data_IF_529872721002
#
_entry.id   IF_529872721002
#
_cell.length_a   1.000
_cell.length_b   1.000
_cell.length_c   1.000
_cell.angle_alpha   90.00
_cell.angle_beta   90.00
_cell.angle_gamma   90.00
#
_symmetry.space_group_name_H-M   'P 1'
#
loop_
_entity.id
_entity.type
_entity.pdbx_description
1 polymer ?
#
# COMPACT_ATOMS: atom_id res chain seq x y z
N UNK A 1 30.49 20.22 -47.52
CA UNK A 1 31.60 19.30 -47.43
C UNK A 1 32.25 20.53 -46.11
N UNK A 2 32.06 19.41 -44.55
CA UNK A 2 32.80 18.34 -44.30
C UNK A 2 33.71 18.85 -43.28
N UNK A 3 33.18 18.79 -42.11
CA UNK A 3 34.15 18.74 -40.75
C UNK A 3 33.70 17.89 -40.12
N UNK A 4 34.04 16.68 -40.24
CA UNK A 4 33.83 15.15 -39.01
C UNK A 4 35.04 15.59 -37.99
N UNK A 5 34.10 15.92 -36.59
CA UNK A 5 34.49 15.19 -35.46
C UNK A 5 34.06 14.10 -35.03
N UNK A 6 34.64 12.79 -35.08
CA UNK A 6 34.39 11.35 -34.69
C UNK A 6 35.03 11.40 -33.38
N UNK A 7 33.94 11.12 -31.64
CA UNK A 7 34.59 10.29 -30.77
C UNK A 7 34.62 8.93 -31.02
N UNK A 8 35.26 8.30 -30.36
CA UNK A 8 35.56 6.50 -30.66
C UNK A 8 34.33 6.73 -29.55
N UNK A 9 33.97 4.81 -30.07
CA UNK A 9 32.75 4.15 -29.50
C UNK A 9 33.58 3.32 -28.14
N UNK A 10 32.30 3.78 -27.10
CA UNK A 10 33.21 2.79 -26.42
C UNK A 10 32.15 1.48 -26.22
N UNK A 11 33.16 0.24 -25.82
CA UNK A 11 33.14 -0.86 -25.94
C UNK A 11 31.83 -0.95 -24.91
N UNK A 12 30.71 -2.00 -24.77
CA UNK A 12 29.44 -2.82 -23.85
C UNK A 12 30.22 -3.87 -23.96
N UNK A 13 31.10 -3.36 -22.50
CA UNK A 13 31.66 -4.82 -21.94
C UNK A 13 30.41 -5.98 -21.38
N UNK A 14 29.95 -6.52 -22.21
CA UNK A 14 28.78 -8.00 -21.84
C UNK A 14 29.80 -9.11 -21.40
N UNK A 15 29.72 -9.22 -19.79
CA UNK A 15 30.32 -10.73 -19.71
C UNK A 15 29.26 -11.55 -19.29
N UNK A 16 28.60 -12.68 -20.14
CA UNK A 16 28.80 -13.69 -19.90
C UNK A 16 30.09 -14.58 -19.74
N UNK A 17 30.47 -15.20 -18.50
CA UNK A 17 30.74 -16.17 -18.59
C UNK A 17 30.13 -17.00 -17.47
N UNK A 18 30.17 -18.00 -18.19
CA UNK A 18 29.32 -19.49 -18.15
C UNK A 18 30.94 -20.69 -16.97
N UNK A 19 30.15 -20.74 -16.42
CA UNK A 19 31.23 -22.38 -15.35
C UNK A 19 30.30 -23.03 -14.97
N UNK A 20 30.34 -24.80 -15.89
CA UNK A 20 29.91 -25.68 -15.59
C UNK A 20 30.92 -25.87 -14.67
N UNK A 21 30.75 -27.22 -14.14
CA UNK A 21 31.14 -27.93 -12.86
C UNK A 21 31.04 -27.58 -11.88
N UNK A 22 30.36 -28.27 -10.95
CA UNK A 22 29.77 -29.94 -10.85
C UNK A 22 28.78 -29.95 -9.61
N UNK A 23 27.57 -30.33 -10.33
CA UNK A 23 26.51 -30.76 -9.39
C UNK A 23 26.63 -31.66 -8.25
N UNK A 24 26.59 -31.75 -7.03
CA UNK A 24 26.57 -32.69 -5.89
C UNK A 24 25.02 -33.53 -5.97
N UNK A 25 25.32 -34.94 -6.78
CA UNK A 25 24.38 -35.46 -6.20
C UNK A 25 23.83 -35.37 -5.05
N UNK A 26 22.83 -34.89 -5.09
CA UNK A 26 22.24 -34.84 -3.03
C UNK A 26 21.79 -36.42 -2.80
N UNK A 27 22.41 -37.73 -2.16
CA UNK A 27 21.86 -38.92 -2.03
C UNK A 27 20.78 -39.25 -1.12
N UNK A 28 19.43 -39.64 -1.30
CA UNK A 28 18.63 -39.10 -0.98
C UNK A 28 18.35 -39.81 0.26
N UNK A 29 19.54 -40.87 0.38
CA UNK A 29 19.25 -41.31 2.21
C UNK A 29 19.94 -40.33 3.25
N UNK A 30 20.93 -39.66 2.73
CA UNK A 30 21.39 -38.71 3.99
C UNK A 30 20.39 -37.72 4.48
N UNK A 31 18.96 -37.76 4.31
CA UNK A 31 17.74 -37.11 4.83
C UNK A 31 17.44 -37.45 6.12
N UNK A 32 17.52 -38.53 6.48
CA UNK A 32 17.17 -39.58 7.31
C UNK A 32 17.55 -39.63 8.69
N UNK A 33 18.99 -39.19 9.45
CA UNK A 33 19.78 -38.57 10.28
C UNK A 33 19.91 -37.78 11.07
N UNK A 34 19.21 -37.05 11.53
CA UNK A 34 19.40 -36.06 12.23
C UNK A 34 18.00 -35.26 12.64
N UNK A 35 17.17 -36.57 12.87
CA UNK A 35 15.91 -36.12 13.80
C UNK A 35 15.65 -36.84 14.66
N UNK A 36 16.91 -35.62 15.43
CA UNK A 36 16.76 -35.85 17.23
C UNK A 36 16.86 -34.47 17.76
N UNK A 37 16.67 -33.58 17.51
CA UNK A 37 15.88 -32.34 18.58
C UNK A 37 15.01 -31.28 18.31
N UNK A 38 13.80 -31.95 17.96
CA UNK A 38 12.78 -30.75 18.30
C UNK A 38 12.77 -29.87 19.57
N UNK A 39 13.73 -28.80 19.10
CA UNK A 39 13.54 -28.17 19.65
C UNK A 39 12.18 -27.64 19.67
N UNK A 40 10.88 -27.58 20.71
CA UNK A 40 9.71 -27.35 20.51
C UNK A 40 9.31 -25.95 19.80
N UNK A 41 8.29 -26.08 19.23
CA UNK A 41 8.42 -24.84 18.18
C UNK A 41 8.03 -23.58 18.94
N UNK A 42 9.50 -22.60 18.59
CA UNK A 42 8.85 -21.42 19.22
C UNK A 42 7.82 -21.07 18.47
N UNK A 43 6.04 -20.59 19.61
CA UNK A 43 5.14 -19.72 18.68
C UNK A 43 6.33 -18.09 18.13
N UNK A 44 5.74 -17.79 16.93
CA UNK A 44 6.01 -16.61 16.62
C UNK A 44 5.52 -15.12 17.38
N UNK A 45 6.53 -14.50 17.81
CA UNK A 45 6.31 -13.51 18.42
C UNK A 45 5.40 -12.41 18.34
N UNK A 46 4.44 -12.16 18.42
CA UNK A 46 3.01 -11.64 18.31
C UNK A 46 2.73 -11.03 19.30
N UNK A 47 2.08 -9.69 18.70
CA UNK A 47 1.02 -8.60 19.35
C UNK A 47 -0.26 -8.47 18.49
N UNK A 48 -1.25 -8.26 19.73
CA UNK A 48 -2.51 -8.34 19.61
C UNK A 48 -3.45 -7.44 19.47
N UNK A 49 -4.29 -6.72 19.15
CA UNK A 49 -4.89 -5.62 19.67
C UNK A 49 -6.65 -6.50 19.07
N UNK A 50 -7.48 -6.57 20.37
CA UNK A 50 -8.48 -7.90 19.76
C UNK A 50 -9.63 -6.39 20.76
N UNK A 51 -10.70 -6.50 20.59
CA UNK A 51 -11.61 -5.88 21.48
C UNK A 51 -12.18 -7.23 22.70
N UNK A 52 -12.53 -6.63 23.95
CA UNK A 52 -12.79 -7.94 25.03
C UNK A 52 -13.76 -8.76 24.53
N UNK A 53 -14.90 -7.88 24.23
CA UNK A 53 -16.15 -8.14 24.00
C UNK A 53 -16.81 -8.04 22.24
N UNK A 54 -17.51 -9.01 22.10
CA UNK A 54 -17.75 -9.33 20.86
C UNK A 54 -17.08 -9.67 19.87
N UNK A 55 -17.83 -10.43 18.74
CA UNK A 55 -17.15 -11.61 17.69
C UNK A 55 -16.47 -10.27 16.70
N UNK A 56 -14.84 -10.32 16.19
CA UNK A 56 -14.41 -9.60 15.38
C UNK A 56 -15.12 -9.71 13.88
N UNK A 57 -15.64 -8.78 13.20
CA UNK A 57 -16.02 -8.60 11.72
C UNK A 57 -14.81 -9.17 11.37
N UNK A 58 -13.94 -9.05 11.29
CA UNK A 58 -12.62 -9.37 10.02
C UNK A 58 -11.23 -9.68 11.28
N UNK A 59 -10.46 -10.50 10.77
CA UNK A 59 -9.29 -10.68 11.47
C UNK A 59 -8.12 -10.19 10.45
N UNK A 60 -6.83 -9.69 11.14
CA UNK A 60 -6.21 -8.87 10.26
C UNK A 60 -4.48 -9.27 10.50
N UNK A 61 -3.92 -10.42 10.09
CA UNK A 61 -2.66 -10.59 10.39
C UNK A 61 -1.58 -9.74 9.94
N UNK A 62 -1.01 -8.79 10.46
CA UNK A 62 0.10 -7.35 9.99
C UNK A 62 1.46 -8.59 9.96
N UNK A 63 2.30 -7.75 8.88
CA UNK A 63 3.54 -8.32 8.95
C UNK A 63 4.72 -7.18 8.56
N UNK A 64 5.39 -6.92 9.27
CA UNK A 64 6.65 -5.33 9.35
C UNK A 64 7.10 -5.57 8.00
N UNK A 65 7.71 -4.00 7.77
CA UNK A 65 9.07 -3.94 6.86
C UNK A 65 10.18 -4.08 7.54
N UNK A 66 11.51 -4.06 6.42
CA UNK A 66 12.67 -4.73 7.22
C UNK A 66 13.27 -3.25 7.93
N UNK A 67 13.57 -3.73 9.19
CA UNK A 67 14.53 -3.12 9.96
C UNK A 67 13.27 -2.98 11.32
N UNK A 68 11.98 -3.30 10.76
CA UNK A 68 11.09 -2.55 12.30
C UNK A 68 11.18 -3.93 13.10
N UNK A 69 9.65 -3.83 13.71
CA UNK A 69 9.10 -5.25 14.73
C UNK A 69 7.84 -4.37 15.12
N UNK A 70 6.13 -5.81 15.36
CA UNK A 70 5.55 -5.90 15.02
C UNK A 70 4.47 -4.54 16.18
N UNK A 71 5.46 -3.82 16.83
CA UNK A 71 5.05 -2.33 17.58
C UNK A 71 4.96 -1.70 16.66
N UNK A 72 5.05 -1.23 15.11
CA UNK A 72 5.10 -0.39 14.21
C UNK A 72 3.49 -0.10 13.85
N UNK A 73 2.70 -1.62 14.24
CA UNK A 73 0.96 -1.35 14.06
C UNK A 73 0.64 -0.70 15.10
N UNK A 74 1.28 -0.15 15.91
CA UNK A 74 0.36 -0.04 17.64
C UNK A 74 -0.94 0.83 17.05
N UNK A 75 -0.43 2.11 16.49
CA UNK A 75 -1.91 2.79 15.67
C UNK A 75 -2.54 2.59 15.21
N UNK A 76 -2.52 1.66 14.08
CA UNK A 76 -3.33 1.09 13.23
C UNK A 76 -4.07 0.21 13.89
N UNK A 77 -3.22 -1.02 14.50
CA UNK A 77 -3.86 -2.07 15.49
C UNK A 77 -5.20 -1.64 16.53
N UNK A 78 -5.20 -0.58 17.34
CA UNK A 78 -5.63 -0.14 18.48
C UNK A 78 -6.54 0.60 17.48
N UNK A 79 -6.80 1.45 16.45
CA UNK A 79 -7.59 2.01 15.41
C UNK A 79 -8.86 1.22 14.50
N UNK A 80 -8.31 -0.06 14.39
CA UNK A 80 -8.59 -1.05 13.44
C UNK A 80 -9.81 -1.92 14.77
N UNK A 81 -9.29 -2.20 15.81
CA UNK A 81 -9.62 -3.03 16.78
C UNK A 81 -10.61 -2.40 17.54
N UNK A 82 -10.57 -0.87 17.58
CA UNK A 82 -12.29 0.11 17.75
C UNK A 82 -13.09 -0.12 17.01
N UNK A 83 -12.82 -0.46 15.74
CA UNK A 83 -13.64 -0.88 14.33
C UNK A 83 -14.13 -2.10 14.22
N UNK A 84 -13.52 -3.08 15.50
CA UNK A 84 -14.27 -4.56 15.52
C UNK A 84 -13.16 -5.14 14.52
N UNK A 85 -11.91 -5.04 13.86
CA UNK A 85 -10.95 -6.33 13.21
C UNK A 85 -9.97 -6.45 14.26
N UNK A 86 -9.84 -7.94 14.63
CA UNK A 86 -9.04 -8.43 15.68
C UNK A 86 -7.84 -8.43 14.58
N UNK A 87 -6.63 -7.28 15.30
CA UNK A 87 -5.10 -7.64 14.48
C UNK A 87 -4.56 -8.23 15.76
N UNK A 88 -3.33 -8.77 14.66
CA UNK A 88 -2.22 -9.25 15.04
C UNK A 88 -0.71 -8.99 14.24
N UNK A 89 -0.02 -8.37 14.75
CA UNK A 89 1.44 -8.06 14.55
C UNK A 89 2.29 -9.09 14.93
N UNK A 90 2.97 -9.42 13.70
CA UNK A 90 4.04 -10.37 14.16
C UNK A 90 6.09 -9.98 13.41
N UNK A 91 6.59 -10.62 14.52
CA UNK A 91 7.79 -9.97 14.61
C UNK A 91 8.26 -11.01 13.49
N UNK A 92 8.89 -10.00 12.44
CA UNK A 92 9.92 -10.92 11.30
C UNK A 92 10.98 -11.83 11.69
N UNK A 93 11.59 -12.82 11.10
CA UNK A 93 12.32 -13.67 11.53
C UNK A 93 13.99 -12.66 11.43
N UNK A 94 14.55 -12.70 12.23
CA UNK A 94 16.13 -11.82 12.31
C UNK A 94 15.84 -10.40 12.76
N UNK A 95 14.26 -9.53 13.34
CA UNK A 95 13.86 -8.40 13.92
C UNK A 95 13.21 -8.75 14.92
N UNK A 96 12.46 -7.46 15.56
CA UNK A 96 11.44 -7.48 16.79
C UNK A 96 12.49 -8.59 17.55
N UNK A 97 11.11 -9.41 19.00
CA UNK A 97 11.74 -10.26 19.59
C UNK A 97 12.71 -11.31 19.16
N UNK A 98 13.08 -11.83 17.98
CA UNK A 98 13.59 -12.57 17.16
C UNK A 98 15.01 -12.52 17.48
N UNK A 99 15.58 -10.96 17.62
CA UNK A 99 16.97 -10.87 17.81
C UNK A 99 17.34 -11.74 18.89
N UNK A 100 16.86 -11.65 20.16
CA UNK A 100 17.08 -12.15 21.02
C UNK A 100 17.10 -13.49 21.39
N UNK A 101 16.80 -14.36 20.20
CA UNK A 101 16.15 -15.68 20.07
C UNK A 101 17.27 -16.61 19.48
N UNK A 102 17.99 -17.55 20.59
CA UNK A 102 18.95 -18.57 19.78
C UNK A 102 18.89 -19.08 18.66
N UNK A 103 19.61 -19.03 17.42
CA UNK A 103 19.43 -19.92 15.83
C UNK A 103 18.25 -18.58 15.42
N UNK A 104 17.67 -17.85 15.99
CA UNK A 104 16.56 -16.67 14.86
C UNK A 104 16.71 -15.54 14.64
N UNK A 105 18.07 -15.09 15.46
CA UNK A 105 18.34 -13.97 15.00
C UNK A 105 18.91 -13.27 14.04
N UNK A 106 19.21 -14.03 13.01
CA UNK A 106 18.96 -13.45 11.61
C UNK A 106 18.18 -13.44 11.09
N UNK A 107 18.27 -13.17 9.50
CA UNK A 107 17.15 -12.99 8.61
C UNK A 107 16.80 -14.28 7.50
N UNK A 108 15.79 -14.86 7.98
CA UNK A 108 15.39 -16.05 6.97
C UNK A 108 14.12 -16.32 6.93
N UNK A 109 13.83 -15.94 5.33
CA UNK A 109 12.86 -15.85 4.70
C UNK A 109 12.01 -17.29 4.72
N UNK A 110 12.44 -18.28 4.33
CA UNK A 110 11.64 -19.65 4.59
C UNK A 110 10.85 -20.02 5.95
N UNK A 111 11.67 -19.52 6.71
CA UNK A 111 11.31 -19.87 8.26
C UNK A 111 10.53 -18.64 8.62
N UNK A 112 10.59 -17.80 8.46
CA UNK A 112 9.62 -16.65 8.08
C UNK A 112 8.03 -16.50 7.60
N UNK A 113 8.16 -17.21 5.84
CA UNK A 113 7.14 -17.87 5.56
C UNK A 113 6.04 -18.70 6.64
N UNK A 114 6.96 -19.90 7.13
CA UNK A 114 6.25 -20.46 8.00
C UNK A 114 5.84 -19.79 9.00
N UNK A 115 5.88 -19.02 9.62
CA UNK A 115 6.10 -18.66 11.13
C UNK A 115 4.74 -17.57 10.92
N UNK A 116 4.39 -17.47 9.46
CA UNK A 116 3.15 -16.50 9.24
C UNK A 116 2.19 -17.58 9.04
N UNK A 117 2.66 -18.50 8.69
CA UNK A 117 1.54 -19.40 8.19
C UNK A 117 0.91 -20.41 9.46
N UNK A 118 1.55 -20.70 10.59
CA UNK A 118 1.39 -21.22 11.72
C UNK A 118 0.42 -19.81 12.54
N UNK A 119 0.78 -18.81 12.53
CA UNK A 119 0.08 -17.44 12.84
C UNK A 119 -1.14 -17.83 11.94
N UNK A 120 -1.31 -17.69 10.78
CA UNK A 120 -2.42 -17.75 10.35
C UNK A 120 -3.36 -18.92 10.54
N UNK A 121 -3.04 -20.01 10.70
CA UNK A 121 -3.64 -21.49 11.12
C UNK A 121 -3.96 -21.31 12.54
N UNK A 122 -2.99 -20.49 13.51
CA UNK A 122 -3.62 -20.32 14.83
C UNK A 122 -4.66 -19.19 14.90
N UNK A 123 -4.54 -18.31 14.26
CA UNK A 123 -5.58 -17.02 14.24
C UNK A 123 -7.03 -17.42 13.52
N UNK A 124 -6.98 -18.46 12.54
CA UNK A 124 -8.49 -19.41 12.25
C UNK A 124 -9.27 -20.31 13.09
N UNK A 125 -8.13 -20.76 13.75
CA UNK A 125 -8.93 -21.39 15.21
C UNK A 125 -9.20 -20.57 16.21
N UNK A 126 -8.68 -19.72 16.51
CA UNK A 126 -9.08 -19.20 17.51
C UNK A 126 -10.14 -17.95 17.05
N UNK A 127 -10.37 -17.80 15.82
CA UNK A 127 -11.61 -17.07 15.15
C UNK A 127 -12.55 -17.61 14.29
N UNK A 128 -13.27 -18.76 14.89
CA UNK A 128 -14.04 -19.68 14.18
C UNK A 128 -15.20 -18.69 13.04
N UNK A 129 -15.07 -19.26 12.11
CA UNK A 129 -16.06 -18.55 10.83
C UNK A 129 -16.26 -16.72 10.90
N UNK A 130 -14.85 -16.07 10.89
CA UNK A 130 -14.56 -15.10 10.78
C UNK A 130 -13.40 -14.73 10.06
N UNK A 131 -13.46 -13.94 8.80
CA UNK A 131 -12.61 -14.24 7.66
C UNK A 131 -11.34 -13.48 7.64
N UNK A 132 -10.45 -13.89 7.70
CA UNK A 132 -9.21 -13.70 7.72
C UNK A 132 -8.15 -13.45 6.19
N UNK A 133 -7.35 -11.68 6.99
CA UNK A 133 -6.42 -11.52 5.71
C UNK A 133 -5.43 -10.88 6.50
N UNK A 134 -4.26 -10.79 5.37
CA UNK A 134 -3.01 -10.81 5.69
C UNK A 134 -2.68 -9.09 4.90
N UNK A 135 -2.06 -8.25 5.76
CA UNK A 135 -1.28 -7.01 5.68
C UNK A 135 0.02 -7.20 5.27
N UNK A 136 0.57 -6.78 4.44
CA UNK A 136 2.37 -6.02 4.70
C UNK A 136 2.52 -4.89 4.06
N UNK A 137 3.55 -4.37 4.47
CA UNK A 137 4.47 -3.41 4.11
C UNK A 137 5.91 -3.62 4.25
N UNK A 138 6.38 -2.67 2.39
CA UNK A 138 7.43 -2.99 2.11
C UNK A 138 8.09 -4.15 2.37
N UNK A 139 9.34 -4.57 2.76
CA UNK A 139 9.46 -5.87 2.96
C UNK A 139 8.18 -6.81 3.51
N UNK A 140 7.39 -6.67 4.16
CA UNK A 140 6.12 -7.44 4.95
C UNK A 140 5.07 -7.66 3.56
N UNK A 141 5.08 -6.67 2.56
CA UNK A 141 3.92 -6.71 1.52
C UNK A 141 4.58 -8.10 0.56
N UNK A 142 6.05 -7.98 0.59
CA UNK A 142 6.81 -9.30 -0.36
C UNK A 142 6.52 -10.23 0.56
N UNK A 143 6.59 -10.26 1.53
CA UNK A 143 6.37 -11.45 2.46
C UNK A 143 4.58 -11.92 2.20
N UNK A 144 3.80 -11.17 2.32
CA UNK A 144 2.12 -11.17 2.27
C UNK A 144 1.67 -11.87 0.93
N UNK A 145 2.12 -10.93 0.03
CA UNK A 145 2.12 -11.81 -1.43
C UNK A 145 2.82 -13.05 -1.80
N UNK A 146 4.16 -13.78 -1.10
CA UNK A 146 4.20 -14.65 -1.03
C UNK A 146 3.29 -15.94 -0.39
N UNK A 147 3.03 -15.55 1.21
CA UNK A 147 2.43 -16.28 1.80
C UNK A 147 0.83 -16.37 1.08
N UNK A 148 0.11 -15.50 -0.04
CA UNK A 148 -1.06 -15.60 -0.21
C UNK A 148 -0.85 -16.33 -1.34
N UNK A 149 0.24 -16.18 -1.78
CA UNK A 149 0.48 -17.25 -2.94
C UNK A 149 0.74 -18.85 -2.87
N UNK A 150 1.39 -18.56 -1.52
CA UNK A 150 1.46 -20.38 -1.51
C UNK A 150 0.61 -21.01 -0.47
N UNK A 151 -0.49 -20.46 0.67
CA UNK A 151 -1.26 -20.53 1.35
C UNK A 151 -2.72 -19.67 1.28
N UNK A 152 -2.92 -19.74 -0.09
CA UNK A 152 -4.31 -19.03 -0.45
C UNK A 152 -5.68 -19.12 0.09
N UNK A 153 -6.05 -21.01 0.59
CA UNK A 153 -6.68 -21.39 1.25
C UNK A 153 -7.00 -20.92 2.87
N UNK A 154 -5.74 -20.03 3.31
CA UNK A 154 -6.07 -19.57 4.76
C UNK A 154 -5.95 -18.60 4.50
N UNK A 155 -6.82 -17.78 3.63
CA UNK A 155 -6.93 -16.17 3.59
C UNK A 155 -8.07 -15.84 2.82
N UNK A 156 -8.49 -14.25 3.21
CA UNK A 156 -10.11 -14.34 2.77
C UNK A 156 -9.56 -12.95 1.09
N UNK A 157 -8.33 -12.46 1.76
CA UNK A 157 -7.44 -11.48 0.60
C UNK A 157 -6.55 -10.69 1.56
N UNK A 158 -5.61 -10.19 0.38
CA UNK A 158 -4.43 -10.02 1.06
C UNK A 158 -3.61 -8.82 0.52
N UNK A 159 -3.58 -7.69 1.79
CA UNK A 159 -3.37 -6.19 1.67
C UNK A 159 -1.53 -6.19 1.05
N UNK A 160 -0.89 -5.71 0.20
CA UNK A 160 0.52 -5.41 -0.09
C UNK A 160 0.58 -4.21 -0.07
N UNK A 161 1.03 -3.48 0.34
CA UNK A 161 1.84 -1.64 0.33
C UNK A 161 3.42 -2.20 0.18
N UNK A 162 3.56 -0.97 -0.51
CA UNK A 162 4.72 -1.05 -1.27
C UNK A 162 5.80 -1.76 -1.43
N UNK A 163 5.49 -2.99 -2.00
CA UNK A 163 6.22 -4.45 -2.09
C UNK A 163 7.24 -4.61 -3.11
N UNK A 164 7.31 -3.40 -3.91
CA UNK A 164 8.53 -4.00 -4.87
C UNK A 164 9.82 -3.33 -3.93
N UNK A 165 10.74 -4.36 -4.68
CA UNK A 165 12.04 -4.84 -4.00
C UNK A 165 13.05 -3.67 -5.23
N UNK A 166 13.10 -3.06 -6.24
CA UNK A 166 13.74 -1.74 -6.75
C UNK A 166 13.18 -0.69 -6.41
N UNK A 167 14.79 -0.07 -5.77
CA UNK A 167 15.26 1.15 -4.88
C UNK A 167 15.77 2.33 -6.07
N UNK A 168 15.33 3.44 -5.11
CA UNK A 168 16.19 4.76 -5.70
C UNK A 168 17.49 4.21 -5.01
N UNK A 169 18.67 4.63 -5.91
CA UNK A 169 19.55 4.80 -5.95
C UNK A 169 20.23 3.49 -5.85
N UNK A 170 19.40 2.19 -6.54
CA UNK A 170 20.11 0.66 -6.12
C UNK A 170 21.65 0.45 -6.48
N UNK A 171 21.84 0.81 -7.79
CA UNK A 171 23.18 0.70 -8.02
C UNK A 171 24.47 1.20 -6.98
N UNK A 172 23.98 2.27 -6.48
CA UNK A 172 25.03 2.24 -5.07
C UNK A 172 25.13 1.66 -3.91
N UNK A 173 23.73 0.59 -4.04
CA UNK A 173 23.48 -0.07 -2.76
C UNK A 173 24.51 -1.41 -3.19
N UNK A 174 23.88 -2.08 -4.45
CA UNK A 174 24.35 -3.14 -4.57
C UNK A 174 26.22 -3.21 -4.62
N UNK A 175 26.79 -1.43 -4.99
CA UNK A 175 28.67 -1.74 -5.10
C UNK A 175 28.93 -2.13 -4.00
N UNK A 176 27.66 -1.26 -2.77
CA UNK A 176 28.55 -1.58 -1.41
C UNK A 176 28.53 -2.99 -0.72
N UNK A 177 27.03 -3.62 -1.06
CA UNK A 177 26.71 -4.86 -0.89
C UNK A 177 27.62 -6.15 -1.29
N UNK A 178 28.46 -5.61 -2.67
CA UNK A 178 29.36 -6.59 -3.22
C UNK A 178 30.84 -6.50 -2.61
N UNK A 179 30.88 -5.01 -2.47
CA UNK A 179 32.52 -4.46 -1.59
C UNK A 179 32.04 -5.25 -0.23
N UNK A 180 31.22 -5.02 0.96
CA UNK A 180 31.02 -6.06 1.88
C UNK A 180 30.75 -7.67 2.05
N UNK A 181 30.60 -7.71 0.34
CA UNK A 181 30.66 -9.39 0.14
C UNK A 181 32.12 -9.97 0.17
N UNK A 182 32.98 -9.34 -0.21
CA UNK A 182 34.74 -9.23 -0.31
C UNK A 182 35.25 -9.41 0.78
N UNK A 183 35.16 -8.28 1.98
CA UNK A 183 35.42 -8.14 2.77
C UNK A 183 35.36 -8.87 4.15
N UNK A 184 33.64 -9.76 4.14
CA UNK A 184 33.10 -10.93 4.71
C UNK A 184 31.93 -10.74 4.54
N UNK A 185 31.33 -12.01 4.47
CA UNK A 185 29.42 -12.03 3.43
C UNK A 185 29.06 -11.67 5.26
N UNK A 186 29.23 -12.43 6.42
CA UNK A 186 29.07 -12.50 7.38
C UNK A 186 29.16 -11.12 8.40
N UNK A 187 29.89 -10.63 8.10
CA UNK A 187 30.28 -8.79 8.47
C UNK A 187 28.82 -8.02 8.64
N UNK A 188 28.16 -7.98 9.52
CA UNK A 188 26.89 -7.00 9.94
C UNK A 188 27.63 -5.31 9.85
N UNK A 189 26.95 -4.54 9.12
CA UNK A 189 27.03 -3.18 8.94
C UNK A 189 25.91 -2.50 9.06
N UNK A 190 26.13 -1.15 9.37
CA UNK A 190 24.70 -0.08 9.74
C UNK A 190 24.50 -0.19 8.30
N UNK A 191 23.19 -0.40 7.64
CA UNK A 191 22.53 0.85 6.40
C UNK A 191 21.29 1.50 7.20
N UNK A 192 21.58 2.20 8.81
CA UNK A 192 20.16 2.61 8.71
C UNK A 192 20.03 4.07 8.69
N UNK A 193 21.41 4.77 8.13
CA UNK A 193 21.13 6.19 8.42
C UNK A 193 21.07 6.50 6.83
N UNK A 194 20.89 6.07 6.01
CA UNK A 194 20.84 5.77 4.44
C UNK A 194 18.59 5.66 4.19
N UNK A 195 18.83 4.69 4.83
CA UNK A 195 17.08 3.87 4.89
C UNK A 195 16.39 5.05 5.40
N UNK A 196 16.64 4.90 6.48
CA UNK A 196 15.65 5.75 7.41
C UNK A 196 15.53 7.05 6.45
N UNK A 197 16.23 7.65 6.08
CA UNK A 197 16.49 9.43 5.59
C UNK A 197 15.31 9.14 4.30
N UNK A 198 15.44 8.42 3.85
CA UNK A 198 14.49 8.09 2.51
C UNK A 198 13.28 7.44 3.01
N UNK A 199 13.11 6.49 4.01
CA UNK A 199 11.52 6.05 4.84
C UNK A 199 10.65 6.87 4.79
N UNK A 200 11.34 8.08 5.43
CA UNK A 200 10.19 9.21 6.38
C UNK A 200 11.08 10.34 6.26
N UNK A 201 10.26 11.36 6.38
CA UNK A 201 10.92 12.96 6.50
C UNK A 201 10.90 13.30 8.14
N UNK A 202 10.03 12.65 9.03
CA UNK A 202 9.53 12.57 10.55
C UNK A 202 10.20 12.43 11.67
N UNK A 203 11.26 13.33 11.78
CA UNK A 203 12.49 13.24 12.46
C UNK A 203 11.96 12.65 14.22
N UNK A 204 10.75 12.23 14.57
CA UNK A 204 10.22 12.10 15.70
C UNK A 204 10.24 10.62 15.15
N UNK A 205 9.78 10.17 13.79
CA UNK A 205 9.91 8.35 13.79
C UNK A 205 11.24 8.02 13.47
N UNK A 206 11.93 8.96 13.13
CA UNK A 206 13.47 8.82 12.49
C UNK A 206 14.40 7.90 14.24
N UNK A 207 13.72 9.22 15.14
CA UNK A 207 14.37 9.35 16.64
C UNK A 207 13.71 7.52 17.43
N UNK A 208 12.35 7.51 16.99
CA UNK A 208 11.65 6.28 17.73
C UNK A 208 12.53 4.87 17.16
N UNK A 209 12.66 4.79 15.77
CA UNK A 209 13.45 4.12 15.03
C UNK A 209 14.73 3.69 15.19
N UNK A 210 15.57 4.54 15.53
CA UNK A 210 16.96 4.07 15.92
C UNK A 210 17.15 3.95 17.27
N UNK A 211 16.15 4.04 17.78
CA UNK A 211 16.22 4.24 20.26
C UNK A 211 15.45 3.09 19.89
N UNK A 212 14.85 1.95 19.29
CA UNK A 212 14.04 1.22 19.89
C UNK A 212 15.28 -0.63 19.34
N UNK A 213 15.40 -0.70 20.95
CA UNK A 213 16.55 -1.92 20.70
C UNK A 213 15.60 -3.07 20.44
N UNK A 214 14.07 -3.14 19.63
CA UNK A 214 14.03 -4.37 18.78
C UNK A 214 13.92 -3.91 17.73
N UNK A 215 14.12 -2.62 17.29
CA UNK A 215 14.63 -2.57 15.80
C UNK A 215 15.99 -2.84 15.16
N UNK A 216 16.24 -3.44 14.38
CA UNK A 216 17.36 -3.91 13.52
C UNK A 216 17.90 -3.49 12.04
N UNK A 217 18.70 -2.36 12.42
CA UNK A 217 19.52 -1.85 11.08
C UNK A 217 20.95 -2.25 10.63
N UNK A 218 21.42 -2.79 11.20
CA UNK A 218 22.57 -3.96 11.14
C UNK A 218 22.20 -5.01 10.24
N UNK A 219 22.80 -5.37 9.46
CA UNK A 219 22.59 -6.52 8.47
C UNK A 219 23.98 -6.40 7.87
N UNK A 220 24.21 -7.76 7.26
CA UNK A 220 25.08 -8.42 6.61
C UNK A 220 24.90 -8.90 5.19
N UNK A 221 25.96 -8.44 4.18
CA UNK A 221 25.59 -8.64 3.18
C UNK A 221 25.30 -9.92 2.36
N UNK A 222 25.01 -10.91 3.11
CA UNK A 222 24.29 -12.22 3.07
C UNK A 222 22.96 -12.19 3.00
N UNK A 223 22.50 -11.70 4.40
CA UNK A 223 21.24 -10.91 4.58
C UNK A 223 20.55 -9.70 3.47
N UNK A 224 21.61 -8.85 2.87
CA UNK A 224 21.17 -7.97 1.76
C UNK A 224 20.93 -9.03 0.92
N UNK A 225 21.65 -10.07 0.21
CA UNK A 225 21.25 -10.51 -0.75
C UNK A 225 20.34 -11.29 -0.61
N UNK A 226 20.17 -12.32 0.33
CA UNK A 226 18.59 -13.11 0.62
C UNK A 226 17.80 -12.53 0.55
N UNK A 227 17.54 -10.60 0.74
CA UNK A 227 16.56 -9.63 0.75
C UNK A 227 16.12 -9.67 -0.71
N UNK A 228 17.18 -8.89 -1.09
CA UNK A 228 17.20 -8.62 -2.60
C UNK A 228 16.46 -9.92 -3.82
N UNK A 229 17.08 -11.13 -3.13
CA UNK A 229 16.97 -12.60 -4.28
C UNK A 229 14.95 -12.28 -3.90
N UNK A 230 14.77 -12.57 -2.56
CA UNK A 230 13.57 -13.21 -2.02
C UNK A 230 12.31 -11.83 -2.75
N UNK A 231 13.16 -10.56 -2.72
CA UNK A 231 11.78 -9.26 -2.98
C UNK A 231 12.05 -9.70 -4.58
N UNK A 232 12.99 -9.66 -5.47
CA UNK A 232 12.66 -9.86 -6.92
C UNK A 232 11.71 -11.31 -7.45
N UNK A 233 11.84 -12.16 -6.54
CA UNK A 233 11.03 -13.77 -6.95
C UNK A 233 9.80 -13.15 -6.44
N UNK A 234 8.77 -12.27 -6.42
CA UNK A 234 7.88 -11.83 -6.45
C UNK A 234 7.34 -11.97 -7.51
N UNK A 235 7.72 -11.66 -8.95
CA UNK A 235 7.20 -11.59 -9.63
C UNK A 235 6.32 -12.68 -10.32
N UNK A 236 7.34 -13.50 -9.89
CA UNK A 236 6.69 -15.12 -10.58
C UNK A 236 5.71 -15.84 -9.38
N UNK A 237 5.85 -15.12 -7.80
CA UNK A 237 4.82 -16.04 -7.16
C UNK A 237 3.26 -14.74 -7.25
N UNK A 238 3.63 -13.72 -8.08
CA UNK A 238 1.76 -12.59 -7.88
C UNK A 238 1.28 -13.58 -9.55
N UNK A 239 2.05 -13.97 -10.42
CA UNK A 239 1.37 -14.35 -11.25
C UNK A 239 0.75 -16.08 -10.73
N UNK A 240 0.68 -16.64 -9.56
CA UNK A 240 0.18 -17.66 -9.35
C UNK A 240 -1.31 -17.32 -8.66
N UNK A 241 -1.46 -15.93 -7.78
CA UNK A 241 -2.42 -15.26 -7.43
C UNK A 241 -3.91 -15.46 -8.46
N UNK A 242 -4.36 -16.52 -8.49
CA UNK A 242 -5.47 -16.13 -9.23
C UNK A 242 -6.95 -16.40 -8.75
N UNK A 243 -6.88 -16.21 -7.60
CA UNK A 243 -8.73 -16.40 -6.70
C UNK A 243 -8.63 -15.35 -5.90
N UNK A 244 -7.45 -15.11 -5.12
CA UNK A 244 -7.78 -13.93 -3.67
C UNK A 244 -7.65 -13.29 -3.88
N UNK A 245 -8.66 -12.18 -3.81
CA UNK A 245 -8.80 -11.04 -3.37
C UNK A 245 -7.30 -9.72 -3.31
N UNK A 246 -6.78 -9.27 -4.09
CA UNK A 246 -5.67 -8.53 -3.91
C UNK A 246 -5.74 -6.70 -3.55
N UNK A 247 -5.35 -6.19 -2.91
CA UNK A 247 -5.13 -5.25 -2.99
C UNK A 247 -3.36 -4.66 -2.50
N UNK A 248 -3.13 -3.68 -3.25
CA UNK A 248 -1.77 -2.99 -3.60
C UNK A 248 -1.89 -2.01 -3.09
N UNK A 249 -1.32 -1.16 -1.98
CA UNK A 249 -0.99 0.24 -2.14
C UNK A 249 0.18 0.71 -2.14
N UNK A 250 0.03 2.34 -2.73
CA UNK A 250 1.38 3.01 -2.90
C UNK A 250 1.16 3.95 -2.09
N UNK A 251 2.61 4.65 -1.49
CA UNK A 251 2.76 6.12 -1.29
C UNK A 251 2.74 7.07 -2.64
N UNK A 252 2.31 8.17 -2.72
CA UNK A 252 3.13 8.60 -3.56
C UNK A 252 3.70 9.47 -3.60
N UNK A 253 4.06 10.03 -2.12
CA UNK A 253 5.61 10.99 -1.99
C UNK A 253 6.69 9.46 -1.58
N UNK A 254 6.49 8.32 -1.86
CA UNK A 254 7.43 7.74 -1.65
C UNK A 254 8.87 8.38 -2.25
N UNK A 255 9.64 7.64 -1.44
CA UNK A 255 10.90 8.29 -1.85
C UNK A 255 12.32 6.95 -2.19
N UNK A 256 11.79 5.56 -1.09
CA UNK A 256 12.48 4.87 -1.35
C UNK A 256 12.12 3.54 -2.66
N UNK A 257 10.74 3.92 -2.82
CA UNK A 257 10.28 2.65 -3.47
C UNK A 257 9.84 3.14 -4.87
N UNK A 258 10.05 3.13 -6.06
CA UNK A 258 8.98 3.60 -7.71
C UNK A 258 7.69 3.30 -7.53
N UNK A 259 7.17 4.40 -7.31
CA UNK A 259 5.64 3.72 -7.86
C UNK A 259 5.63 2.75 -8.91
N UNK A 260 6.15 3.19 -10.05
CA UNK A 260 5.94 2.33 -11.47
C UNK A 260 6.21 1.10 -10.94
N UNK A 261 7.44 0.83 -9.99
CA UNK A 261 7.46 -1.09 -10.05
C UNK A 261 6.42 -1.62 -8.84
N UNK A 262 5.85 -0.79 -8.16
CA UNK A 262 4.67 -1.45 -7.64
C UNK A 262 3.72 -1.89 -8.70
N UNK A 263 3.52 -0.77 -9.18
CA UNK A 263 2.49 -1.09 -10.36
C UNK A 263 2.71 -2.50 -11.18
N UNK A 264 4.00 -2.22 -11.45
CA UNK A 264 4.41 -3.34 -12.40
C UNK A 264 4.32 -4.85 -12.07
N UNK A 265 4.87 -4.73 -10.89
CA UNK A 265 4.33 -5.87 -10.14
C UNK A 265 2.45 -6.49 -9.71
N UNK A 266 2.25 -5.05 -9.64
CA UNK A 266 0.35 -4.85 -9.80
C UNK A 266 -0.41 -5.61 -10.95
N UNK A 267 -0.03 -5.21 -11.63
CA UNK A 267 -0.11 -5.70 -13.52
C UNK A 267 0.11 -7.28 -13.65
N UNK A 268 1.21 -7.50 -13.14
CA UNK A 268 1.63 -9.05 -13.01
C UNK A 268 0.18 -10.03 -12.12
N UNK A 269 -0.36 -9.56 -11.25
CA UNK A 269 -1.56 -10.34 -10.77
C UNK A 269 -2.51 -11.28 -11.38
N UNK A 270 -2.50 -12.63 -11.45
CA UNK A 270 -3.34 -13.05 -12.23
C UNK A 270 -5.20 -13.05 -11.38
N UNK A 271 -5.08 -12.63 -10.61
CA UNK A 271 -6.38 -12.53 -9.89
C UNK A 271 -7.55 -11.60 -10.44
N UNK A 272 -8.25 -12.00 -10.81
CA UNK A 272 -8.89 -10.77 -11.50
C UNK A 272 -9.67 -9.63 -10.25
N UNK A 273 -9.68 -10.11 -9.40
CA UNK A 273 -10.30 -9.31 -8.16
C UNK A 273 -8.90 -8.69 -7.30
N UNK A 274 -7.91 -7.73 -8.09
CA UNK A 274 -7.77 -6.58 -7.61
C UNK A 274 -7.82 -5.12 -7.81
N UNK A 275 -6.92 -4.34 -6.81
CA UNK A 275 -7.76 -3.24 -6.65
C UNK A 275 -5.73 -2.57 -6.54
N UNK A 276 -5.51 -1.30 -7.31
CA UNK A 276 -4.28 -0.56 -6.81
C UNK A 276 -4.62 0.87 -6.33
N UNK A 277 -4.39 1.02 -5.28
CA UNK A 277 -4.13 2.67 -4.29
C UNK A 277 -3.11 3.21 -4.60
N UNK A 278 -3.06 4.43 -5.14
CA UNK A 278 -2.04 5.36 -4.60
C UNK A 278 -2.77 6.57 -3.69
N UNK A 279 -2.05 6.62 -2.70
CA UNK A 279 -2.19 7.39 -1.49
C UNK A 279 -1.23 8.70 -1.18
N UNK A 280 -1.66 9.79 -0.69
CA UNK A 280 -0.55 10.87 -0.29
C UNK A 280 0.01 10.62 0.96
N UNK A 281 1.02 9.48 0.81
CA UNK A 281 2.26 9.07 2.12
C UNK A 281 2.88 8.57 1.28
N UNK A 282 4.19 8.84 2.60
CA UNK A 282 5.53 8.51 1.84
C UNK A 282 5.49 7.03 1.78
N UNK A 283 6.79 5.59 2.15
CA UNK A 283 6.90 4.75 2.34
C UNK A 283 6.54 3.82 3.81
N UNK A 284 5.95 5.08 4.69
CA UNK A 284 5.03 3.73 5.92
C UNK A 284 3.73 4.37 6.10
N UNK A 285 3.06 3.50 5.17
CA UNK A 285 1.50 3.70 5.35
C UNK A 285 1.08 3.55 6.38
N UNK A 286 1.06 2.26 6.75
CA UNK A 286 0.15 1.46 7.67
C UNK A 286 1.24 1.44 9.18
N UNK A 287 2.54 1.40 8.94
CA UNK A 287 3.52 1.07 9.70
C UNK A 287 4.19 2.85 10.65
N UNK A 288 4.12 2.49 11.87
CA UNK A 288 4.20 3.57 12.77
C UNK A 288 3.62 4.97 12.16
N UNK A 289 3.61 5.75 12.67
CA UNK A 289 2.46 7.22 12.86
C UNK A 289 2.85 7.82 11.88
N UNK A 290 3.37 7.58 10.90
CA UNK A 290 3.99 8.52 9.87
C UNK A 290 3.27 9.92 9.56
N UNK A 291 2.03 9.73 9.21
CA UNK A 291 1.38 11.14 9.52
C UNK A 291 0.92 11.58 10.77
N UNK A 292 1.73 12.67 10.97
CA UNK A 292 1.18 13.58 12.18
C UNK A 292 -0.31 13.53 12.26
N UNK A 293 -0.79 13.67 11.16
CA UNK A 293 -2.46 14.52 10.54
C UNK A 293 -3.00 12.30 11.52
N UNK A 294 -4.07 12.91 12.48
CA UNK A 294 -4.72 11.60 12.75
C UNK A 294 -5.90 11.25 11.59
N UNK A 295 -5.87 12.02 11.03
CA UNK A 295 -7.07 11.55 10.17
C UNK A 295 -6.73 10.93 8.71
N UNK A 296 -5.56 11.58 8.39
CA UNK A 296 -4.60 10.88 7.28
C UNK A 296 -4.56 9.39 8.17
N UNK A 297 -4.35 9.30 9.15
CA UNK A 297 -4.01 7.88 9.99
C UNK A 297 -5.11 7.31 9.35
N UNK A 298 -6.64 8.13 10.22
CA UNK A 298 -7.39 7.13 10.12
C UNK A 298 -7.89 6.36 8.92
N UNK A 299 -7.82 7.56 7.69
CA UNK A 299 -7.91 7.01 6.39
C UNK A 299 -7.66 6.09 5.72
N UNK A 300 -6.33 6.05 6.24
CA UNK A 300 -5.44 4.82 5.62
C UNK A 300 -5.92 3.45 6.06
N UNK A 301 -6.50 3.56 7.39
CA UNK A 301 -7.34 2.14 8.18
C UNK A 301 -8.46 1.77 7.47
N UNK A 302 -9.06 2.92 7.43
CA UNK A 302 -10.88 2.84 6.95
C UNK A 302 -10.81 2.31 5.58
N UNK A 303 -9.72 2.32 4.70
CA UNK A 303 -9.67 2.18 3.61
C UNK A 303 -9.30 0.61 3.16
N UNK A 304 -8.18 0.29 3.99
CA UNK A 304 -8.40 -1.28 4.12
C UNK A 304 -9.33 -2.01 4.49
N UNK A 305 -10.10 -1.46 5.87
CA UNK A 305 -10.85 -2.04 6.43
C UNK A 305 -12.40 -1.92 5.97
N UNK A 306 -12.43 -0.86 4.78
CA UNK A 306 -13.83 -0.85 4.07
C UNK A 306 -13.50 -2.06 2.84
N UNK A 307 -12.23 -2.03 2.12
CA UNK A 307 -11.88 -3.02 1.02
C UNK A 307 -12.11 -4.60 2.15
N UNK A 308 -11.45 -5.29 2.93
CA UNK A 308 -11.41 -5.95 3.56
C UNK A 308 -12.82 -6.13 3.61
N UNK A 309 -13.87 -5.34 4.47
CA UNK A 309 -14.97 -5.72 4.73
C UNK A 309 -16.46 -5.81 3.31
N UNK A 310 -16.08 -5.35 2.16
CA UNK A 310 -16.49 -5.57 0.85
C UNK A 310 -16.28 -7.56 0.56
N UNK A 311 -14.78 -7.94 0.90
CA UNK A 311 -15.13 -9.16 0.69
C UNK A 311 -15.81 -9.93 1.42
N UNK A 312 -16.06 -9.38 2.78
CA UNK A 312 -17.16 -10.88 3.76
C UNK A 312 -18.21 -10.09 3.64
N UNK A 313 -18.83 -9.11 3.17
CA UNK A 313 -20.59 -9.03 3.00
C UNK A 313 -20.75 -8.77 2.08
N UNK A 314 -20.35 -8.85 0.63
CA UNK A 314 -20.58 -8.95 -0.92
C UNK A 314 -20.69 -7.46 -1.11
N UNK A 315 -21.70 -7.10 -1.89
CA UNK A 315 -22.77 -6.12 -2.54
C UNK A 315 -24.21 -6.24 -1.73
N UNK A 316 -23.93 -7.20 -0.85
CA UNK A 316 -25.46 -7.34 -0.53
C UNK A 316 -26.24 -6.11 0.60
N UNK A 317 -27.28 -5.58 0.24
CA UNK A 317 -27.63 -4.60 0.66
C UNK A 317 -28.24 -4.33 2.02
N UNK A 318 -28.62 -5.83 2.61
CA UNK A 318 -28.62 -6.40 4.25
C UNK A 318 -27.50 -5.90 5.06
N UNK A 319 -26.51 -6.04 4.75
CA UNK A 319 -25.15 -5.43 5.33
C UNK A 319 -25.04 -4.11 4.81
N UNK A 320 -25.07 -3.23 4.36
CA UNK A 320 -25.05 -1.89 4.01
C UNK A 320 -25.25 -1.12 5.16
N UNK A 321 -25.66 -1.23 6.34
CA UNK A 321 -25.87 -1.09 7.42
C UNK A 321 -24.78 -1.08 8.50
N UNK A 322 -23.71 -2.14 8.30
CA UNK A 322 -22.50 -2.55 9.21
C UNK A 322 -21.74 -1.25 8.33
N UNK A 323 -21.23 -1.32 7.14
CA UNK A 323 -20.80 -0.66 6.35
C UNK A 323 -21.23 1.22 6.81
N UNK A 324 -22.12 1.07 6.59
CA UNK A 324 -22.99 2.66 7.02
C UNK A 324 -22.58 2.62 8.65
N UNK A 325 -22.77 1.86 9.61
CA UNK A 325 -22.28 2.08 10.88
C UNK A 325 -20.49 2.57 11.07
N UNK A 326 -20.01 1.45 10.24
CA UNK A 326 -18.62 2.07 10.19
C UNK A 326 -18.11 3.28 9.95
N UNK A 327 -18.93 3.86 8.49
CA UNK A 327 -18.51 5.04 7.97
C UNK A 327 -19.14 5.65 8.44
N UNK A 328 -19.96 6.15 9.71
CA UNK A 328 -20.38 6.66 10.43
C UNK A 328 -20.14 7.17 11.96
N UNK A 329 -18.91 6.00 12.17
CA UNK A 329 -18.17 6.67 13.34
C UNK A 329 -17.68 7.65 13.10
N UNK A 330 -17.77 8.53 14.20
CA UNK A 330 -16.93 9.65 13.90
C UNK A 330 -14.91 9.55 14.48
N UNK A 331 -14.43 10.26 13.45
CA UNK A 331 -13.05 10.01 13.65
C UNK A 331 -12.83 10.68 15.05
N UNK A 332 -11.81 10.07 15.64
CA UNK A 332 -11.63 10.86 16.99
C UNK A 332 -10.92 12.58 16.79
N UNK A 333 -11.60 13.52 17.22
CA UNK A 333 -11.05 14.83 17.23
C UNK A 333 -11.63 15.50 15.98
N UNK A 334 -12.96 15.55 15.99
CA UNK A 334 -13.78 16.67 15.17
C UNK A 334 -13.20 18.02 15.41
N UNK A 335 -12.38 18.36 16.52
CA UNK A 335 -12.13 19.50 17.25
C UNK A 335 -10.99 20.66 16.68
N UNK A 336 -10.31 20.59 15.77
CA UNK A 336 -9.07 20.90 15.47
C UNK A 336 -8.21 21.27 14.16
N UNK A 337 -9.29 20.39 13.31
CA UNK A 337 -8.78 20.40 11.24
C UNK A 337 -9.59 20.59 10.87
N UNK A 338 -10.57 22.02 11.42
CA UNK A 338 -10.28 22.83 9.62
C UNK A 338 -9.00 23.58 8.97
N UNK A 339 -8.70 22.14 8.63
CA UNK A 339 -7.05 23.05 7.37
C UNK A 339 -8.03 23.13 6.10
N UNK A 340 -8.08 24.46 6.48
CA UNK A 340 -8.60 25.73 4.75
C UNK A 340 -9.75 24.67 3.98
N UNK A 341 -10.85 24.24 4.06
CA UNK A 341 -12.09 24.29 3.74
C UNK A 341 -12.62 25.58 3.59
N UNK A 342 -12.19 26.44 2.41
CA UNK A 342 -12.95 27.91 2.34
C UNK A 342 -14.37 27.71 2.29
N UNK A 343 -15.38 27.84 3.33
CA UNK A 343 -16.49 28.26 3.02
C UNK A 343 -16.88 27.80 1.51
N UNK A 344 -17.81 26.79 1.09
CA UNK A 344 -18.08 26.65 -0.14
C UNK A 344 -19.10 27.66 -0.22
N UNK A 345 -18.26 28.74 -1.04
CA UNK A 345 -19.38 29.87 -1.59
C UNK A 345 -20.27 29.21 -2.66
N UNK A 346 -21.54 29.23 -2.53
CA UNK A 346 -22.30 28.77 -3.44
C UNK A 346 -22.21 28.81 -5.00
N UNK A 347 -21.94 27.91 -5.76
CA UNK A 347 -22.13 28.55 -7.60
C UNK A 347 -22.74 29.70 -7.67
N UNK A 348 -21.49 30.02 -8.97
CA UNK A 348 -22.82 31.37 -9.54
C UNK A 348 -24.00 30.61 -9.81
N UNK A 349 -24.88 32.11 -9.87
CA UNK A 349 -26.84 31.79 -10.21
C UNK A 349 -26.92 30.94 -11.97
N UNK A 350 -25.55 31.75 -12.28
CA UNK A 350 -25.64 31.34 -13.58
C UNK A 350 -24.92 30.24 -14.30
N UNK A 351 -24.62 29.52 -13.32
CA UNK A 351 -24.07 27.83 -13.24
C UNK A 351 -25.02 26.64 -12.70
N UNK A 352 -25.97 27.38 -11.92
CA UNK A 352 -26.91 26.74 -11.22
C UNK A 352 -27.89 25.47 -11.85
N UNK A 353 -28.39 26.17 -13.03
CA UNK A 353 -29.26 25.45 -14.17
C UNK A 353 -28.27 24.36 -14.79
N UNK A 354 -26.96 24.32 -15.04
CA UNK A 354 -26.26 23.62 -15.55
C UNK A 354 -25.91 22.78 -14.80
N UNK A 355 -25.49 22.84 -13.59
CA UNK A 355 -25.34 22.30 -12.27
C UNK A 355 -25.96 21.10 -12.18
N UNK A 356 -27.52 21.65 -11.78
CA UNK A 356 -28.71 20.70 -11.82
C UNK A 356 -28.35 19.59 -12.96
N UNK A 357 -28.29 20.16 -14.09
CA UNK A 357 -28.50 19.56 -15.20
C UNK A 357 -27.36 17.93 -15.16
N UNK A 358 -26.37 18.28 -14.96
CA UNK A 358 -25.50 17.55 -14.50
C UNK A 358 -25.90 16.40 -13.18
N UNK A 359 -26.36 16.93 -12.26
CA UNK A 359 -26.50 16.12 -11.39
C UNK A 359 -28.17 15.99 -11.05
N UNK A 360 -28.54 15.60 -12.84
CA UNK A 360 -29.86 15.16 -12.13
C UNK A 360 -30.55 14.18 -11.46
N UNK A 361 -30.18 12.75 -11.89
CA UNK A 361 -31.03 11.67 -11.18
C UNK A 361 -29.77 10.90 -10.06
N UNK A 362 -28.63 11.47 -10.37
CA UNK A 362 -27.41 11.20 -9.49
C UNK A 362 -26.28 12.35 -9.52
N UNK A 363 -25.36 12.35 -8.45
CA UNK A 363 -24.78 13.46 -7.81
C UNK A 363 -23.25 13.36 -9.01
N UNK A 364 -22.99 14.80 -9.42
CA UNK A 364 -22.32 14.62 -10.43
C UNK A 364 -20.83 15.06 -9.89
N UNK A 365 -20.01 14.37 -10.50
CA UNK A 365 -18.01 15.06 -10.39
C UNK A 365 -17.94 15.63 -11.68
N UNK A 366 -17.79 17.33 -11.73
CA UNK A 366 -17.22 17.66 -13.08
C UNK A 366 -15.94 17.93 -12.72
N UNK A 367 -14.75 17.78 -13.48
CA UNK A 367 -13.61 17.63 -14.11
C UNK A 367 -13.48 18.88 -14.90
N UNK A 368 -12.58 19.95 -15.12
CA UNK A 368 -12.53 21.15 -15.62
C UNK A 368 -11.23 20.90 -16.05
N UNK A 369 -11.27 20.64 -17.46
CA UNK A 369 -9.31 20.18 -17.91
C UNK A 369 -9.07 20.75 -19.17
N UNK A 370 -7.55 21.02 -19.23
CA UNK A 370 -7.46 21.32 -20.34
C UNK A 370 -6.07 20.58 -21.00
N UNK A 371 -6.09 19.90 -22.42
CA UNK A 371 -5.34 19.28 -23.05
C UNK A 371 -3.84 19.02 -23.18
N UNK A 372 -3.39 20.56 -22.59
CA UNK A 372 -2.28 20.36 -22.96
C UNK A 372 -1.00 20.72 -21.45
N UNK A 373 -1.86 20.42 -20.47
CA UNK A 373 -1.38 20.56 -18.78
C UNK A 373 -1.43 18.75 -18.73
N UNK A 374 -0.67 18.11 -18.50
CA UNK A 374 -0.08 17.03 -18.82
C UNK A 374 -0.85 15.89 -17.24
N UNK A 375 -0.76 16.24 -16.59
CA UNK A 375 -1.38 16.21 -15.06
C UNK A 375 -2.68 16.00 -15.31
N UNK A 376 -3.48 17.75 -15.96
CA UNK A 376 -4.92 17.39 -16.52
C UNK A 376 -5.49 16.83 -17.37
N UNK A 377 -4.82 16.19 -18.31
CA UNK A 377 -5.31 15.27 -19.34
C UNK A 377 -5.18 13.64 -18.73
N UNK A 378 -4.22 13.83 -17.57
CA UNK A 378 -3.86 11.80 -17.08
C UNK A 378 -5.16 12.05 -15.93
N UNK A 379 -5.97 13.51 -15.66
CA UNK A 379 -6.87 13.46 -14.77
C UNK A 379 -8.22 12.67 -15.83
N UNK A 380 -8.42 13.79 -17.36
CA UNK A 380 -9.50 13.13 -18.15
C UNK A 380 -9.48 11.74 -18.58
N UNK A 381 -8.28 11.13 -18.52
CA UNK A 381 -8.33 9.79 -18.70
C UNK A 381 -8.69 8.97 -17.24
N UNK A 382 -8.59 9.19 -16.09
CA UNK A 382 -8.84 8.70 -14.95
C UNK A 382 -10.43 8.61 -15.15
N UNK A 383 -11.07 9.69 -15.47
CA UNK A 383 -12.36 10.24 -14.89
C UNK A 383 -13.44 9.34 -15.79
N UNK A 384 -12.87 8.78 -17.34
CA UNK A 384 -13.25 8.39 -18.42
C UNK A 384 -13.44 6.35 -17.68
N UNK A 385 -12.18 6.12 -17.39
CA UNK A 385 -12.13 4.69 -16.30
C UNK A 385 -12.63 4.41 -15.70
N UNK A 386 -13.10 5.42 -14.67
CA UNK A 386 -13.94 5.81 -13.26
C UNK A 386 -15.62 6.11 -14.12
N UNK A 387 -15.47 6.40 -14.97
CA UNK A 387 -16.95 6.05 -15.67
C UNK A 387 -17.34 5.15 -16.05
N UNK A 388 -16.94 3.90 -16.58
CA UNK A 388 -16.79 3.16 -16.72
C UNK A 388 -16.87 1.82 -15.49
N UNK A 389 -16.79 1.92 -14.44
CA UNK A 389 -17.08 1.22 -12.96
C UNK A 389 -17.78 2.01 -12.34
N UNK A 390 -18.09 3.32 -12.24
CA UNK A 390 -19.14 3.91 -11.36
C UNK A 390 -20.21 4.95 -12.04
N UNK A 391 -20.35 4.54 -13.36
CA UNK A 391 -21.08 5.81 -14.29
C UNK A 391 -22.56 5.39 -13.64
N UNK A 392 -22.92 4.46 -13.20
CA UNK A 392 -24.20 4.00 -12.86
C UNK A 392 -24.82 5.08 -11.35
N UNK A 393 -23.63 5.32 -10.54
CA UNK A 393 -24.41 5.65 -9.14
C UNK A 393 -23.79 7.38 -9.42
N UNK A 394 -22.33 7.60 -10.30
CA UNK A 394 -22.17 9.26 -10.26
C UNK A 394 -21.94 9.57 -11.51
N UNK A 395 -22.63 11.10 -12.10
CA UNK A 395 -22.73 11.66 -12.98
C UNK A 395 -20.72 11.89 -13.35
N UNK A 396 -20.05 11.10 -14.06
CA UNK A 396 -18.52 12.10 -14.51
C UNK A 396 -18.59 12.91 -15.63
N UNK A 397 -18.30 14.25 -15.11
CA UNK A 397 -18.08 14.93 -16.49
C UNK A 397 -16.97 15.90 -16.43
N UNK A 398 -16.40 15.71 -17.69
CA UNK A 398 -15.29 16.20 -18.08
C UNK A 398 -15.22 17.48 -19.32
N UNK A 399 -15.00 18.36 -19.09
CA UNK A 399 -15.25 19.87 -19.29
C UNK A 399 -13.71 19.88 -20.03
N UNK A 400 -13.15 20.02 -21.35
CA UNK A 400 -12.34 20.87 -22.04
C UNK A 400 -12.81 22.22 -22.11
N UNK A 401 -11.64 22.89 -21.38
CA UNK A 401 -11.69 24.69 -20.81
C UNK A 401 -11.06 25.05 -22.02
N UNK A 402 -10.52 24.54 -23.12
CA UNK A 402 -10.00 24.95 -24.26
C UNK A 402 -10.53 25.14 -25.56
N UNK A 403 -11.82 23.89 -25.64
CA UNK A 403 -12.77 24.20 -26.21
C UNK A 403 -13.93 25.27 -26.44
N UNK A 404 -14.68 25.44 -27.60
CA UNK A 404 -15.48 27.16 -27.41
C UNK A 404 -16.98 26.79 -26.52
N UNK A 405 -17.05 25.80 -26.13
CA UNK A 405 -17.91 25.28 -25.28
C UNK A 405 -17.60 25.12 -23.78
N UNK A 406 -16.72 24.62 -23.65
CA UNK A 406 -15.93 24.05 -22.57
C UNK A 406 -15.66 25.88 -21.68
N UNK A 407 -15.11 26.51 -22.56
CA UNK A 407 -14.76 27.96 -22.42
C UNK A 407 -15.75 28.75 -21.78
N UNK A 408 -16.88 28.76 -22.08
CA UNK A 408 -18.15 29.33 -21.86
C UNK A 408 -18.68 28.70 -20.52
N UNK A 409 -18.82 27.41 -20.18
CA UNK A 409 -19.09 26.37 -19.31
C UNK A 409 -18.04 26.80 -18.12
N UNK A 410 -16.60 27.08 -18.23
CA UNK A 410 -15.72 27.70 -17.21
C UNK A 410 -16.41 28.64 -17.02
N UNK A 411 -16.33 29.55 -17.67
CA UNK A 411 -16.87 30.89 -17.00
C UNK A 411 -17.55 30.71 -16.12
N UNK A 412 -18.78 30.26 -16.58
CA UNK A 412 -20.10 30.12 -15.46
C UNK A 412 -20.15 29.65 -14.17
N UNK A 413 -19.12 28.53 -14.12
CA UNK A 413 -18.87 28.15 -13.45
C UNK A 413 -17.63 28.95 -12.41
N UNK A 414 -17.43 30.21 -12.72
CA UNK A 414 -16.24 30.54 -12.02
C UNK A 414 -14.70 29.80 -12.12
N UNK A 415 -14.40 28.95 -12.96
CA UNK A 415 -13.10 28.55 -13.09
C UNK A 415 -12.02 29.25 -13.22
N UNK A 416 -11.19 29.29 -11.80
CA UNK A 416 -10.11 30.33 -11.62
C UNK A 416 -8.75 29.35 -11.85
N UNK A 417 -8.77 28.27 -11.81
CA UNK A 417 -7.26 27.59 -12.29
C UNK A 417 -7.95 25.86 -12.75
N UNK A 418 -6.80 25.49 -13.67
CA UNK A 418 -6.96 24.38 -14.35
C UNK A 418 -5.66 22.97 -13.34
N UNK A 419 -6.30 21.86 -13.49
CA UNK A 419 -7.13 21.60 -13.18
C UNK A 419 -8.24 21.70 -12.30
N UNK A 420 -9.83 22.17 -12.54
CA UNK A 420 -10.52 21.87 -11.03
C UNK A 420 -11.70 20.94 -11.24
N UNK A 421 -12.21 21.06 -9.72
CA UNK A 421 -12.97 19.47 -9.91
C UNK A 421 -14.60 20.11 -8.59
N UNK A 422 -15.39 19.78 -9.42
CA UNK A 422 -16.50 19.95 -8.66
C UNK A 422 -17.89 18.86 -8.11
N UNK A 423 -17.59 19.04 -7.28
CA UNK A 423 -18.75 17.67 -6.27
C UNK A 423 -20.01 18.28 -6.21
N UNK A 424 -21.39 17.94 -7.01
CA UNK A 424 -22.94 18.28 -6.49
C UNK A 424 -23.33 17.21 -6.07
N UNK A 425 -24.34 17.50 -5.16
CA UNK A 425 -25.03 16.43 -5.02
C UNK A 425 -26.17 16.25 -5.88
N UNK A 426 -27.42 15.64 -5.78
CA UNK A 426 -28.37 15.46 -6.43
C UNK A 426 -29.01 16.31 -6.77
N UNK A 427 -29.67 16.78 -7.66
CA UNK A 427 -30.32 18.34 -7.96
C UNK A 427 -29.54 19.59 -7.90
N UNK A 428 -27.94 19.40 -8.12
CA UNK A 428 -26.99 20.11 -8.62
C UNK A 428 -26.62 21.36 -7.24
N UNK A 429 -26.54 20.78 -6.64
CA UNK A 429 -25.93 21.75 -5.06
C UNK A 429 -24.28 21.49 -4.72
N UNK A 430 -23.91 22.27 -5.37
CA UNK A 430 -22.12 22.23 -4.06
C UNK A 430 -22.27 21.54 -3.19
N UNK A 431 -21.17 20.35 -3.60
CA UNK A 431 -20.76 20.07 -2.07
C UNK A 431 -19.66 20.66 -1.70
N UNK A 432 -18.67 20.43 -2.47
CA UNK A 432 -16.73 20.76 -2.90
C UNK A 432 -16.31 21.14 -3.96
N UNK A 433 -15.42 22.23 -4.03
CA UNK A 433 -14.42 22.03 -5.03
C UNK A 433 -13.09 21.93 -4.76
N UNK A 434 -12.25 21.08 -5.47
CA UNK A 434 -11.23 21.18 -5.60
C UNK A 434 -10.22 22.06 -7.15
N UNK A 435 -8.78 22.22 -6.50
CA UNK A 435 -8.78 23.22 -7.79
C UNK A 435 -7.16 22.46 -7.73
N UNK A 436 -5.90 22.61 -8.88
CA UNK A 436 -4.87 22.51 -8.70
C UNK A 436 -4.47 20.64 -8.63
N UNK A 437 -3.24 20.45 -9.66
CA UNK A 437 -2.69 19.57 -9.53
C UNK A 437 -2.54 18.54 -8.55
N UNK A 438 -1.87 19.05 -7.24
CA UNK A 438 -1.30 18.37 -6.11
C UNK A 438 -2.28 17.93 -5.22
N UNK A 439 -3.54 18.05 -5.86
CA UNK A 439 -4.65 17.28 -5.22
C UNK A 439 -5.12 16.25 -5.58
N UNK A 440 -4.90 15.73 -6.23
CA UNK A 440 -5.01 14.65 -7.23
C UNK A 440 -5.48 13.28 -6.49
N UNK A 441 -4.16 12.74 -5.66
CA UNK A 441 -4.97 11.82 -4.76
C UNK A 441 -5.98 12.24 -3.98
N UNK A 442 -6.41 13.28 -3.51
CA UNK A 442 -7.43 14.01 -2.91
C UNK A 442 -8.62 13.52 -3.71
N UNK A 443 -8.47 13.41 -4.92
CA UNK A 443 -9.73 12.87 -5.87
C UNK A 443 -10.40 11.93 -5.69
N UNK A 444 -9.90 10.88 -5.75
CA UNK A 444 -10.23 9.54 -5.68
C UNK A 444 -11.00 9.64 -4.54
N UNK A 445 -10.50 10.05 -3.37
CA UNK A 445 -11.30 9.87 -2.28
C UNK A 445 -12.41 10.87 -1.24
N UNK A 446 -12.22 12.08 -2.65
CA UNK A 446 -13.80 13.04 -2.67
C UNK A 446 -14.85 12.42 -3.33
N UNK A 447 -14.27 11.73 -4.39
CA UNK A 447 -15.31 10.87 -5.95
C UNK A 447 -15.59 9.34 -4.83
N UNK A 448 -14.88 8.56 -4.31
CA UNK A 448 -15.39 7.87 -3.35
C UNK A 448 -16.43 8.33 -2.50
N UNK A 449 -16.05 9.15 -1.88
CA UNK A 449 -17.40 9.99 -0.57
C UNK A 449 -18.11 10.72 -1.52
N UNK A 450 -17.93 11.27 -2.31
CA UNK A 450 -19.49 11.84 -3.09
C UNK A 450 -20.32 10.65 -4.26
N UNK A 451 -19.62 9.63 -4.44
CA UNK A 451 -20.56 8.04 -4.47
C UNK A 451 -21.09 7.96 -3.09
N UNK A 452 -20.88 7.50 -1.94
CA UNK A 452 -20.98 7.26 -0.58
C UNK A 452 -22.06 8.19 -0.22
N UNK A 453 -21.81 9.29 -0.04
CA UNK A 453 -23.39 10.29 -0.25
C UNK A 453 -24.31 10.49 -0.64
N UNK A 454 -24.39 9.71 -1.76
CA UNK A 454 -25.39 9.38 -3.01
C UNK A 454 -26.24 8.44 -2.27
N UNK A 455 -25.58 7.60 -1.54
CA UNK A 455 -26.95 6.15 -0.87
C UNK A 455 -27.66 6.82 0.09
N UNK A 456 -27.51 7.77 0.42
CA UNK A 456 -28.47 8.52 1.50
C UNK A 456 -29.39 9.52 1.02
#
# INVERSE_FOLDING_TARGET
MSGHKKLPTIIKLSLLASCLLAQPIIDANTLVASATEQTAAVAPPCKTWIKPLGKPLAALVCVHGLGLNSSAYEDFGLRASRQGIAVYALDVRGFGSWIKSKGAENVNFDDCLNDVKLTLEAVRKSNPNVPVFLLGESMGGAIALRVASLYPELLNGVISSVPAGERFQQGKTDLQVAAHFLTGPRRKFNIGKTIVNQVTQNEDLKNEWTSDPLARLDLSAKELLQFQVFMNGNHDCVKKLVKLPVLMVQGNNDRLVKPDESFDLFRQIASPDKVFLAVPSEHLIFEQSQSQDPWQREQNMRMVAIWMLTKVFGHDLHNADIMASFMRTPAPALTQVASQTKAVEALPKEAAAEAASFAKDKPAVILFYTKWCEGADHAAKLMEEAKGQWGNRVNLVTIDSDSKEGKETAKRFAVGAIPSIYFLKTGGDLSSVMVGQAEFPNFIKQLAQAIIDSDK
#
